data_IF_791433697349
#
_entry.id   IF_791433697349
#
_cell.length_a   1.000
_cell.length_b   1.000
_cell.length_c   1.000
_cell.angle_alpha   90.00
_cell.angle_beta   90.00
_cell.angle_gamma   90.00
#
_symmetry.space_group_name_H-M   'P 1'
#
loop_
_entity.id
_entity.type
_entity.pdbx_description
1 polymer ?
#
# COMPACT_ATOMS: atom_id res chain seq x y z
N UNK A 1 7.21 17.62 -11.69
CA UNK A 1 9.07 17.28 -11.45
C UNK A 1 9.04 17.09 -10.21
N UNK A 2 8.26 16.04 -9.38
CA UNK A 2 9.12 16.10 -7.84
C UNK A 2 8.22 14.21 -7.96
N UNK A 3 7.35 14.04 -8.53
CA UNK A 3 6.66 12.88 -8.41
C UNK A 3 7.49 11.68 -8.22
N UNK A 4 8.56 11.52 -9.23
CA UNK A 4 9.31 10.02 -8.15
C UNK A 4 9.86 10.58 -7.20
N UNK A 5 10.65 12.11 -6.53
CA UNK A 5 11.06 12.02 -5.66
C UNK A 5 10.45 11.59 -4.50
N UNK A 6 8.80 11.96 -4.40
CA UNK A 6 7.79 11.98 -3.28
C UNK A 6 7.58 9.93 -3.25
N UNK A 7 7.52 9.38 -4.41
CA UNK A 7 7.66 8.30 -4.29
C UNK A 7 8.85 7.85 -3.38
N UNK A 8 10.19 8.05 -4.08
CA UNK A 8 10.91 7.36 -3.35
C UNK A 8 11.43 7.84 -1.99
N UNK A 9 11.16 9.26 -1.56
CA UNK A 9 10.24 9.01 -0.23
C UNK A 9 9.68 8.61 0.92
N UNK A 10 8.61 8.37 0.40
CA UNK A 10 7.97 7.19 0.76
C UNK A 10 8.52 5.98 0.89
N UNK A 11 8.87 5.50 0.09
CA UNK A 11 9.71 3.87 -0.41
C UNK A 11 10.42 3.98 0.99
N UNK A 12 11.40 4.82 0.98
CA UNK A 12 12.23 5.15 2.17
C UNK A 12 11.79 5.37 3.63
N UNK A 13 10.55 6.07 3.47
CA UNK A 13 10.35 6.15 5.23
C UNK A 13 9.03 4.69 5.25
N UNK A 14 8.77 3.76 4.34
CA UNK A 14 8.31 2.76 4.64
C UNK A 14 9.11 1.56 5.25
N UNK A 15 10.55 1.40 4.52
CA UNK A 15 11.60 0.97 4.69
C UNK A 15 12.11 1.03 6.38
N UNK A 16 11.92 2.55 6.98
CA UNK A 16 12.73 2.93 7.58
C UNK A 16 11.55 2.56 9.36
N UNK A 17 10.27 2.62 8.17
CA UNK A 17 8.99 1.80 9.15
C UNK A 17 9.13 0.32 9.66
N UNK A 18 9.37 -0.60 8.79
CA UNK A 18 9.62 -1.72 8.55
C UNK A 18 10.80 -2.27 9.45
N UNK A 19 12.34 -1.46 9.36
CA UNK A 19 13.28 -1.55 10.22
C UNK A 19 12.99 -1.30 11.70
N UNK A 20 12.50 -0.50 11.85
CA UNK A 20 11.82 -0.37 13.41
C UNK A 20 10.73 -1.06 13.92
N UNK A 21 10.49 -1.82 13.17
CA UNK A 21 9.29 -2.54 13.47
C UNK A 21 8.16 -2.07 13.96
N UNK A 22 7.71 -0.80 13.25
CA UNK A 22 6.94 -0.31 13.31
C UNK A 22 5.60 -1.08 13.80
N UNK A 23 3.96 -0.19 14.08
CA UNK A 23 2.96 -1.67 13.93
C UNK A 23 2.50 -1.11 12.99
N UNK A 24 1.82 -2.45 12.48
CA UNK A 24 0.99 -1.79 10.66
C UNK A 24 -0.20 -0.84 10.83
N UNK A 25 -0.38 0.12 12.10
CA UNK A 25 -1.31 0.88 12.02
C UNK A 25 -0.34 2.36 11.46
N UNK A 26 0.94 2.57 11.25
CA UNK A 26 1.70 3.30 11.12
C UNK A 26 2.37 2.92 9.57
N UNK A 27 2.36 1.49 9.11
CA UNK A 27 2.93 1.05 7.58
C UNK A 27 1.80 1.15 6.40
N UNK A 28 0.41 1.00 7.16
CA UNK A 28 -0.69 1.04 6.43
C UNK A 28 -1.34 2.37 5.79
N UNK A 29 -1.27 3.43 6.32
CA UNK A 29 -1.15 4.39 5.58
C UNK A 29 -0.31 4.66 4.50
N UNK A 30 0.84 4.57 4.60
CA UNK A 30 1.99 5.30 3.74
C UNK A 30 1.52 3.97 2.42
N UNK A 31 1.06 2.36 2.82
CA UNK A 31 1.30 1.59 1.48
C UNK A 31 -0.21 2.34 0.93
N UNK A 32 -1.20 2.91 1.55
CA UNK A 32 -2.40 3.47 0.94
C UNK A 32 -2.33 4.48 0.06
N UNK A 33 -1.31 5.48 0.86
CA UNK A 33 -1.54 7.08 -0.11
C UNK A 33 -0.88 6.24 -1.89
N UNK A 34 0.46 5.01 -1.46
CA UNK A 34 1.62 4.77 -2.51
C UNK A 34 0.45 4.29 -3.87
N UNK A 35 -0.82 3.50 -2.93
CA UNK A 35 -1.73 2.68 -4.13
C UNK A 35 -2.26 4.08 -4.83
N UNK A 36 -3.08 5.26 -3.86
CA UNK A 36 -4.05 6.35 -4.55
C UNK A 36 -3.07 6.81 -5.41
N UNK A 37 -1.50 7.52 -5.27
CA UNK A 37 -0.70 7.75 -6.50
C UNK A 37 -0.36 6.74 -7.64
N UNK A 38 0.03 5.33 -7.11
CA UNK A 38 -0.17 4.14 -8.63
C UNK A 38 -1.76 4.43 -9.22
N UNK A 39 -2.50 4.13 -8.86
CA UNK A 39 -3.88 3.97 -9.32
C UNK A 39 -3.79 5.36 -10.49
N UNK A 40 -3.73 6.76 -10.02
CA UNK A 40 -3.63 8.22 -10.47
C UNK A 40 -2.84 8.08 -12.07
N UNK A 41 -1.73 7.22 -12.00
CA UNK A 41 -0.68 7.07 -12.58
C UNK A 41 -1.05 6.38 -13.81
N UNK A 42 -1.35 5.12 -13.27
CA UNK A 42 -1.49 3.95 -14.17
C UNK A 42 -3.17 4.53 -15.20
N UNK A 43 -3.94 5.25 -14.15
CA UNK A 43 -4.85 5.63 -15.14
C UNK A 43 -5.20 6.66 -16.28
N UNK A 44 -3.57 7.75 -15.79
CA UNK A 44 -3.54 8.79 -16.59
C UNK A 44 -2.76 8.59 -17.77
N UNK A 45 -1.64 7.18 -17.61
CA UNK A 45 -0.83 7.29 -18.51
C UNK A 45 -0.74 5.83 -19.47
N UNK A 46 -1.56 5.16 -18.58
CA UNK A 46 -1.72 3.33 -18.99
C UNK A 46 -0.41 2.81 -18.97
N UNK A 47 -0.76 1.25 -19.64
CA UNK A 47 0.49 0.37 -19.77
C UNK A 47 0.48 -0.57 -18.53
N UNK A 48 1.16 -1.64 -19.07
CA UNK A 48 1.49 -2.76 -18.33
C UNK A 48 2.12 -2.92 -16.98
N UNK A 49 3.00 -1.61 -16.99
CA UNK A 49 3.80 -1.39 -15.52
C UNK A 49 3.20 -1.18 -14.76
N UNK A 50 2.39 0.01 -15.25
CA UNK A 50 1.13 0.57 -14.35
C UNK A 50 0.26 0.15 -13.23
N UNK A 51 -0.46 -0.81 -14.51
CA UNK A 51 -1.07 -1.54 -14.24
C UNK A 51 -0.23 -3.00 -13.43
N UNK A 52 0.52 -3.14 -13.56
CA UNK A 52 1.39 -4.40 -12.36
C UNK A 52 1.51 -4.01 -10.95
N UNK A 53 1.76 -2.70 -11.36
CA UNK A 53 2.28 -2.21 -10.11
C UNK A 53 1.21 -1.66 -8.90
N UNK A 54 0.29 -0.96 -9.86
CA UNK A 54 -1.11 -1.00 -9.21
C UNK A 54 -1.83 -2.47 -8.30
N UNK A 55 -1.34 -3.49 -9.24
CA UNK A 55 -2.05 -4.94 -8.82
C UNK A 55 -1.09 -5.58 -7.47
N UNK A 56 0.37 -5.68 -7.36
CA UNK A 56 1.16 -5.77 -6.58
C UNK A 56 0.83 -4.82 -5.16
N UNK A 57 0.63 -3.68 -5.27
CA UNK A 57 0.21 -2.50 -4.06
C UNK A 57 -1.35 -3.06 -3.31
N UNK A 58 -2.26 -3.19 -4.38
CA UNK A 58 -3.42 -3.85 -3.77
C UNK A 58 -3.38 -5.58 -3.11
N UNK A 59 -2.23 -6.06 -4.01
CA UNK A 59 -2.28 -7.43 -3.24
C UNK A 59 -1.44 -7.28 -1.94
N UNK A 60 -0.71 -6.25 -1.83
CA UNK A 60 0.39 -6.08 -0.42
C UNK A 60 -0.76 -5.91 0.60
N UNK A 61 -1.65 -4.94 0.57
CA UNK A 61 -2.51 -4.14 1.03
C UNK A 61 -3.80 -5.17 1.96
N UNK A 62 -4.12 -6.14 1.03
CA UNK A 62 -5.39 -7.28 1.44
C UNK A 62 -4.12 -8.13 1.96
N UNK A 63 -2.89 -8.75 2.32
CA UNK A 63 -2.08 -8.89 3.25
C UNK A 63 -2.41 -8.58 4.20
N UNK A 64 -1.77 -7.17 4.64
CA UNK A 64 -1.65 -6.37 5.93
C UNK A 64 -2.65 -6.33 6.90
N UNK A 65 -4.00 -6.18 5.67
CA UNK A 65 -5.20 -5.79 6.65
C UNK A 65 -6.42 -7.25 6.39
N UNK A 66 -5.63 -8.31 7.17
CA UNK A 66 -6.08 -9.42 7.31
C UNK A 66 -8.29 -9.11 7.87
N UNK A 67 -9.04 -9.55 6.92
CA UNK A 67 -10.33 -8.89 7.03
C UNK A 67 -10.55 -9.78 8.27
N UNK A 68 -10.98 -9.17 9.55
CA UNK A 68 -11.21 -9.23 11.00
C UNK A 68 -12.65 -10.50 10.53
N UNK A 69 -12.26 -11.45 10.61
CA UNK A 69 -13.55 -12.75 10.97
C UNK A 69 -15.06 -11.55 11.24
N UNK A 70 -15.68 -11.64 10.38
CA UNK A 70 -17.30 -11.69 10.62
C UNK A 70 -17.98 -12.06 11.77
N UNK A 71 -18.82 -11.20 12.66
CA UNK A 71 -18.82 -12.03 13.56
C UNK A 71 -19.43 -12.89 14.36
N UNK A 72 -20.06 -13.88 13.09
CA UNK A 72 -20.48 -15.09 13.15
C UNK A 72 -19.94 -16.27 13.80
N UNK A 73 -18.67 -16.10 14.49
CA UNK A 73 -17.80 -16.95 15.30
C UNK A 73 -17.84 -16.81 17.13
N UNK A 74 -18.64 -16.04 17.42
CA UNK A 74 -18.68 -15.53 18.55
C UNK A 74 -20.08 -15.96 19.34
N UNK A 75 -20.55 -17.43 19.08
CA UNK A 75 -21.70 -17.97 19.39
C UNK A 75 -21.37 -19.72 20.27
N UNK A 76 -21.16 -19.24 21.59
CA UNK A 76 -20.98 -20.38 23.05
C UNK A 76 -20.07 -21.80 22.41
#
# INVERSE_FOLDING_TARGET
MDEARAVLERLERIEALDRAGAERAELLPELRALLEEAEWWSSAEGGDAGEAAVDNLRTALARATPKLPSHDMIAV
#
